data_IF_165205806589
#
_entry.id   IF_165205806589
#
_cell.length_a   1.000
_cell.length_b   1.000
_cell.length_c   1.000
_cell.angle_alpha   90.00
_cell.angle_beta   90.00
_cell.angle_gamma   90.00
#
_symmetry.space_group_name_H-M   'P 1'
#
loop_
_entity.id
_entity.type
_entity.pdbx_description
1 polymer ?
#
# COMPACT_ATOMS: atom_id res chain seq x y z
N UNK A 1 -4.51 9.25 22.75
CA UNK A 1 -4.28 9.30 21.60
C UNK A 1 -4.69 7.89 20.70
N UNK A 2 -5.12 7.87 19.53
CA UNK A 2 -5.65 6.59 18.71
C UNK A 2 -4.14 5.72 18.68
N UNK A 3 -4.58 4.34 19.01
CA UNK A 3 -3.67 3.08 19.39
C UNK A 3 -3.15 3.09 18.25
N UNK A 4 -1.47 2.52 17.44
CA UNK A 4 -1.23 2.54 16.71
C UNK A 4 -2.02 1.14 15.86
N UNK A 5 -2.34 0.20 16.73
CA UNK A 5 -3.32 -0.70 16.16
C UNK A 5 -4.60 -0.45 15.37
N UNK A 6 -5.16 0.83 15.45
CA UNK A 6 -6.39 1.64 15.01
C UNK A 6 -6.10 1.95 13.64
N UNK A 7 -5.09 2.16 13.54
CA UNK A 7 -4.43 2.68 12.02
C UNK A 7 -4.91 1.63 10.69
N UNK A 8 -5.58 2.09 9.41
CA UNK A 8 -5.17 1.74 8.42
C UNK A 8 -3.87 1.61 7.98
N UNK A 9 -3.48 0.48 6.92
CA UNK A 9 -2.49 0.82 6.06
C UNK A 9 -2.01 2.24 5.53
N UNK A 10 -2.69 2.26 4.84
CA UNK A 10 -2.78 3.49 4.14
C UNK A 10 -2.63 4.79 4.43
N UNK A 11 -2.85 4.60 5.71
CA UNK A 11 -2.86 6.14 7.04
C UNK A 11 -0.90 6.08 7.49
N UNK A 12 -0.46 4.99 7.17
CA UNK A 12 0.77 4.77 7.22
C UNK A 12 1.48 5.16 6.58
N UNK A 13 1.13 4.29 5.06
CA UNK A 13 1.76 4.88 4.07
C UNK A 13 1.59 6.28 3.53
N UNK A 14 0.53 7.34 3.74
CA UNK A 14 0.27 8.89 3.85
C UNK A 14 1.35 9.40 4.74
N UNK A 15 1.33 8.73 5.93
CA UNK A 15 2.10 9.34 7.17
C UNK A 15 3.68 9.73 6.77
N UNK A 16 4.33 8.46 6.27
CA UNK A 16 5.81 8.02 5.84
C UNK A 16 6.15 9.18 4.90
N UNK A 17 4.88 9.31 3.55
CA UNK A 17 5.11 10.47 2.47
C UNK A 17 4.78 12.13 2.89
N UNK A 18 4.54 12.49 4.22
CA UNK A 18 3.50 13.04 4.27
C UNK A 18 2.95 14.27 4.10
N UNK A 19 1.56 13.31 3.80
CA UNK A 19 0.67 13.52 3.05
C UNK A 19 -0.74 12.87 3.35
N UNK A 20 -1.86 13.54 2.42
CA UNK A 20 -2.67 12.78 2.88
C UNK A 20 -3.27 11.38 2.14
N UNK A 21 -4.34 10.65 2.55
CA UNK A 21 -4.62 8.90 1.97
C UNK A 21 -4.45 9.29 0.11
N UNK A 22 -5.62 10.71 0.36
CA UNK A 22 -6.11 11.04 -1.52
C UNK A 22 -5.07 11.42 -1.85
N UNK A 23 -4.21 12.03 -1.62
CA UNK A 23 -2.80 12.56 -2.31
C UNK A 23 -1.82 11.27 -2.65
N UNK A 24 -2.04 9.92 -2.35
CA UNK A 24 -1.44 8.77 -2.52
C UNK A 24 -2.49 8.45 -3.69
N UNK A 25 -3.28 9.39 -4.09
CA UNK A 25 -3.90 8.25 -5.63
C UNK A 25 -4.08 9.21 -6.57
N UNK A 26 -3.70 10.43 -6.26
CA UNK A 26 -3.82 11.77 -6.92
C UNK A 26 -2.80 11.69 -7.90
N UNK A 27 -1.27 11.82 -7.32
CA UNK A 27 -0.55 12.22 -7.37
C UNK A 27 0.90 10.81 -7.63
N UNK A 28 1.06 10.50 -9.22
CA UNK A 28 1.47 9.59 -10.03
C UNK A 28 3.08 9.44 -8.91
N UNK A 29 3.37 10.43 -8.40
CA UNK A 29 5.07 10.35 -7.73
C UNK A 29 4.45 9.74 -6.59
N UNK A 30 3.62 9.96 -5.68
CA UNK A 30 3.11 9.49 -4.62
C UNK A 30 2.88 8.66 -4.24
N UNK A 31 2.07 7.82 -5.38
CA UNK A 31 1.60 6.41 -5.67
C UNK A 31 2.62 5.83 -6.00
N UNK A 32 3.32 5.78 -6.55
CA UNK A 32 4.58 5.24 -6.97
C UNK A 32 5.77 4.72 -5.92
N UNK A 33 6.10 5.99 -4.87
CA UNK A 33 6.82 5.77 -3.91
C UNK A 33 5.46 5.32 -2.52
N UNK A 34 4.34 4.79 -2.43
CA UNK A 34 3.84 4.37 -1.65
C UNK A 34 3.83 3.05 -2.06
N UNK A 35 3.42 3.04 -3.19
CA UNK A 35 3.97 1.19 -3.25
C UNK A 35 5.35 0.41 -3.15
N UNK A 36 6.11 1.01 -2.98
CA UNK A 36 7.76 0.88 -3.28
C UNK A 36 7.65 0.74 -1.25
N UNK A 37 7.56 1.64 -0.68
CA UNK A 37 7.12 1.47 0.80
C UNK A 37 6.01 0.36 1.39
N UNK A 38 5.46 0.22 0.35
CA UNK A 38 4.36 -0.95 0.99
C UNK A 38 5.30 -2.56 0.63
N UNK A 39 5.95 -2.57 -0.39
CA UNK A 39 6.93 -3.72 -0.93
C UNK A 39 8.04 -4.15 0.40
N UNK A 40 8.25 -3.02 1.09
CA UNK A 40 9.09 -2.88 2.18
C UNK A 40 8.68 -3.20 3.25
N UNK A 41 7.46 -2.79 3.69
CA UNK A 41 6.50 -2.90 4.93
C UNK A 41 7.11 -4.86 5.40
N UNK A 42 7.38 -4.33 6.54
CA UNK A 42 7.55 -5.86 7.28
C UNK A 42 5.90 -6.67 7.23
N UNK A 43 6.54 -8.20 7.16
CA UNK A 43 5.25 -9.02 7.26
C UNK A 43 4.84 -8.69 8.62
N UNK A 44 2.97 -9.61 8.45
CA UNK A 44 2.96 -9.56 9.93
C UNK A 44 2.04 -8.63 10.27
N UNK A 45 2.53 -7.36 10.21
CA UNK A 45 2.05 -6.11 10.67
C UNK A 45 0.68 -5.59 10.59
N UNK A 46 0.05 -5.70 9.99
CA UNK A 46 -1.33 -5.63 9.20
C UNK A 46 -2.12 -6.76 8.15
N UNK A 47 -3.20 -6.97 9.05
CA UNK A 47 -4.24 -7.54 8.38
C UNK A 47 -3.85 -8.10 6.93
N UNK A 48 -4.15 -8.81 6.41
CA UNK A 48 -4.45 -8.96 4.90
C UNK A 48 -4.86 -8.25 3.71
N UNK A 49 -6.16 -8.15 4.83
CA UNK A 49 -7.47 -7.43 4.26
C UNK A 49 -7.21 -5.84 3.87
N UNK A 50 -6.29 -5.35 4.79
CA UNK A 50 -5.64 -3.75 4.50
C UNK A 50 -4.33 -4.10 3.66
N UNK A 51 -3.37 -4.90 3.16
CA UNK A 51 -2.64 -4.95 1.86
C UNK A 51 -3.48 -4.52 0.66
N UNK A 52 -4.29 -5.45 0.73
CA UNK A 52 -5.55 -5.73 -0.60
C UNK A 52 -5.97 -4.64 -0.61
N UNK A 53 -6.69 -3.88 0.49
CA UNK A 53 -6.92 -2.26 0.79
C UNK A 53 -6.25 -1.45 -0.43
N UNK A 54 -4.83 -1.38 0.22
CA UNK A 54 -3.79 -0.30 -0.21
C UNK A 54 -3.84 -0.39 -1.77
N UNK A 55 -3.46 -1.81 -1.93
CA UNK A 55 -2.63 -2.03 -3.35
C UNK A 55 -4.08 -1.90 -4.29
N UNK A 56 -5.67 -2.66 -4.29
CA UNK A 56 -6.26 -1.61 -4.65
C UNK A 56 -6.72 0.08 -4.38
N UNK A 57 -6.65 0.64 -3.43
CA UNK A 57 -6.70 1.77 -3.67
C UNK A 57 -5.80 2.90 -4.25
N UNK A 58 -4.38 2.46 -4.46
CA UNK A 58 -3.19 2.50 -5.68
C UNK A 58 -2.91 2.71 -6.70
N UNK A 59 -3.74 1.18 -7.06
CA UNK A 59 -3.39 0.82 -8.44
C UNK A 59 -4.50 0.64 -9.24
N UNK A 60 -6.07 0.73 -8.30
CA UNK A 60 -7.64 0.39 -9.22
C UNK A 60 -7.24 -0.97 -9.81
N UNK A 61 -6.56 -1.87 -9.34
CA UNK A 61 -6.75 -3.31 -9.62
C UNK A 61 -7.36 -3.98 -8.60
N UNK A 62 -8.48 -4.53 -8.87
CA UNK A 62 -8.95 -5.66 -7.90
C UNK A 62 -8.46 -6.81 -8.89
N UNK A 63 -7.78 -7.35 -7.36
CA UNK A 63 -7.85 -8.58 -7.51
C UNK A 63 -7.26 -9.20 -6.09
N UNK A 64 -7.74 -10.78 -5.57
CA UNK A 64 -7.59 -11.33 -4.46
C UNK A 64 -6.20 -11.83 -4.32
N UNK A 65 -5.86 -11.61 -3.35
CA UNK A 65 -4.33 -12.04 -2.96
C UNK A 65 -4.67 -13.06 -1.58
N UNK A 66 -3.47 -13.98 -1.63
CA UNK A 66 -3.79 -15.11 -0.43
C UNK A 66 -2.71 -14.96 0.61
N UNK A 67 -1.56 -13.91 0.27
CA UNK A 67 -0.81 -13.51 1.11
C UNK A 67 0.24 -12.12 0.86
N UNK A 68 1.17 -11.82 1.79
CA UNK A 68 1.40 -10.36 0.92
C UNK A 68 2.76 -10.30 0.31
N UNK A 69 2.80 -11.51 0.41
CA UNK A 69 4.38 -12.17 -0.94
C UNK A 69 3.77 -12.06 -2.13
N UNK A 70 2.45 -12.55 -2.17
CA UNK A 70 1.71 -12.10 -3.75
C UNK A 70 1.43 -10.50 -3.69
N UNK A 71 1.32 -10.23 -2.86
CA UNK A 71 1.36 -8.50 -3.53
C UNK A 71 2.15 -7.86 -3.38
N UNK A 72 3.35 -8.19 -2.48
CA UNK A 72 5.00 -7.68 -3.29
C UNK A 72 5.29 -7.89 -4.92
N UNK A 73 5.05 -9.08 -5.08
CA UNK A 73 5.31 -9.66 -6.47
C UNK A 73 4.69 -9.15 -7.54
N UNK A 74 3.26 -8.89 -7.19
CA UNK A 74 2.44 -8.09 -8.26
C UNK A 74 2.97 -6.91 -8.42
N UNK A 75 3.18 -6.01 -7.09
CA UNK A 75 3.46 -4.86 -7.47
C UNK A 75 4.78 -4.48 -8.04
N UNK A 76 5.67 -5.38 -7.66
CA UNK A 76 7.48 -4.95 -8.40
C UNK A 76 7.32 -5.62 -9.69
N UNK A 77 6.35 -6.63 -10.17
CA UNK A 77 5.61 -6.55 -11.79
C UNK A 77 5.29 -5.54 -12.63
N UNK A 78 4.14 -4.85 -11.75
CA UNK A 78 3.70 -3.55 -12.22
C UNK A 78 4.47 -2.97 -11.90
N UNK A 79 5.40 -2.36 -11.59
CA UNK A 79 6.81 -1.36 -11.41
C UNK A 79 7.59 -1.12 -12.58
N UNK A 80 7.95 -2.87 -13.13
CA UNK A 80 8.89 -3.43 -14.18
C UNK A 80 8.59 -2.97 -15.37
N UNK A 81 6.89 -2.87 -15.56
CA UNK A 81 6.13 -3.25 -16.90
C UNK A 81 6.22 -1.60 -17.36
N UNK A 82 6.10 -0.70 -16.43
CA UNK A 82 6.20 0.85 -16.68
C UNK A 82 7.71 1.53 -16.66
#
# INVERSE_FOLDING_TARGET
GVAMSELHLLDILAARRGCFISDLNLSPILRRAALLDLCRMEENKFPLSQWQDSVRYLTGIEKDFTSEKQIRDFILNEMEVN
#
